data_IF_262343538733
#
_entry.id   IF_262343538733
#
_cell.length_a   1.000
_cell.length_b   1.000
_cell.length_c   1.000
_cell.angle_alpha   90.00
_cell.angle_beta   90.00
_cell.angle_gamma   90.00
#
_symmetry.space_group_name_H-M   'P 1'
#
loop_
_entity.id
_entity.type
_entity.pdbx_description
1 polymer ?
#
# COMPACT_ATOMS: atom_id res chain seq x y z
N UNK A 1 -36.62 12.14 -14.53
CA UNK A 1 -35.73 11.39 -14.78
C UNK A 1 -35.37 9.63 -13.76
N UNK A 2 -36.44 8.82 -14.16
CA UNK A 2 -36.34 7.56 -13.29
C UNK A 2 -35.47 6.98 -13.64
N UNK A 3 -34.16 7.05 -12.70
CA UNK A 3 -33.13 6.04 -12.61
C UNK A 3 -33.59 4.59 -12.40
N UNK A 4 -34.01 3.62 -12.86
CA UNK A 4 -33.57 2.27 -12.98
C UNK A 4 -32.53 1.52 -12.45
N UNK A 5 -32.86 1.55 -11.45
CA UNK A 5 -31.05 0.38 -11.46
C UNK A 5 -31.08 -1.15 -11.90
N UNK A 6 -30.97 -1.67 -12.55
CA UNK A 6 -31.30 -2.98 -12.70
C UNK A 6 -30.10 -3.65 -13.20
N UNK A 7 -29.75 -4.01 -11.66
CA UNK A 7 -28.47 -5.12 -11.32
C UNK A 7 -29.10 -6.41 -11.79
N UNK A 8 -28.25 -7.04 -12.77
CA UNK A 8 -28.22 -8.87 -13.15
C UNK A 8 -27.59 -9.62 -11.88
N UNK A 9 -28.68 -9.86 -11.22
CA UNK A 9 -27.96 -10.68 -9.76
C UNK A 9 -27.43 -12.01 -10.70
N UNK A 10 -26.26 -12.94 -10.85
CA UNK A 10 -25.22 -13.95 -11.18
C UNK A 10 -24.49 -13.80 -11.04
N UNK A 11 -24.65 -14.94 -9.33
CA UNK A 11 -23.53 -15.45 -9.02
C UNK A 11 -24.47 -16.68 -7.84
N UNK A 12 -25.07 -17.80 -8.31
CA UNK A 12 -25.64 -18.49 -7.08
C UNK A 12 -24.53 -19.27 -5.95
N UNK A 13 -24.60 -18.05 -4.93
CA UNK A 13 -24.32 -19.26 -3.49
C UNK A 13 -24.65 -20.34 -3.87
N UNK A 14 -24.61 -21.43 -4.38
CA UNK A 14 -25.16 -22.46 -3.79
C UNK A 14 -24.82 -23.43 -2.37
N UNK A 15 -24.35 -23.14 -1.44
CA UNK A 15 -24.33 -23.03 0.13
C UNK A 15 -25.42 -22.92 0.86
N UNK A 16 -26.56 -22.41 0.57
CA UNK A 16 -27.60 -21.50 1.36
C UNK A 16 -28.56 -22.35 0.74
N UNK A 17 -29.00 -23.65 -0.10
CA UNK A 17 -30.17 -23.68 -0.70
C UNK A 17 -31.07 -24.57 1.12
N UNK A 18 -32.15 -24.23 0.76
CA UNK A 18 -33.50 -24.57 2.02
C UNK A 18 -33.51 -25.73 1.63
N UNK A 19 -33.56 -26.67 2.46
CA UNK A 19 -33.30 -28.52 2.82
C UNK A 19 -34.92 -28.74 1.76
N UNK A 20 -34.70 -28.81 0.05
CA UNK A 20 -36.31 -29.19 -0.41
C UNK A 20 -37.00 -30.07 0.88
N UNK A 21 -38.45 -29.57 1.26
CA UNK A 21 -38.89 -30.35 1.90
C UNK A 21 -39.90 -31.28 0.95
N UNK A 22 -39.17 -32.84 0.81
CA UNK A 22 -39.84 -34.15 0.19
C UNK A 22 -41.85 -33.57 0.81
N UNK A 23 -42.70 -33.03 0.17
CA UNK A 23 -43.79 -33.02 0.45
C UNK A 23 -44.23 -34.61 0.23
N UNK A 24 -44.31 -35.66 1.20
CA UNK A 24 -45.21 -37.33 1.17
C UNK A 24 -46.50 -36.84 1.03
N UNK A 25 -47.46 -36.75 -0.17
CA UNK A 25 -48.70 -36.97 -0.74
C UNK A 25 -48.96 -38.89 0.02
N UNK A 26 -48.88 -39.28 1.13
CA UNK A 26 -49.25 -40.25 1.82
C UNK A 26 -50.89 -39.86 2.10
N UNK A 27 -51.72 -40.26 1.08
CA UNK A 27 -52.77 -40.28 0.89
C UNK A 27 -52.95 -41.97 1.88
N UNK A 28 -53.17 -41.48 3.16
CA UNK A 28 -53.72 -42.31 4.57
C UNK A 28 -55.24 -42.63 4.33
N UNK A 29 -55.28 -43.69 3.48
CA UNK A 29 -56.95 -44.60 3.72
C UNK A 29 -56.83 -44.88 4.86
N UNK A 30 -58.19 -44.10 5.53
CA UNK A 30 -58.89 -45.01 6.92
C UNK A 30 -59.33 -46.05 6.84
N UNK A 31 -58.63 -46.99 8.08
CA UNK A 31 -59.38 -48.66 7.55
C UNK A 31 -58.99 -48.80 8.77
N UNK A 32 -60.26 -48.36 10.01
CA UNK A 32 -60.35 -48.90 10.99
C UNK A 32 -60.82 -50.47 10.78
N UNK A 33 -60.05 -51.34 11.35
CA UNK A 33 -59.99 -52.50 11.52
C UNK A 33 -59.00 -53.41 12.20
N UNK A 34 -58.79 -53.16 13.22
CA UNK A 34 -58.47 -54.73 14.38
C UNK A 34 -57.91 -54.44 15.56
N UNK A 35 -58.67 -54.45 16.64
CA UNK A 35 -58.20 -53.85 17.75
C UNK A 35 -57.79 -55.51 18.27
N UNK A 36 -57.04 -56.06 17.49
CA UNK A 36 -56.18 -57.18 18.08
C UNK A 36 -54.96 -57.29 19.29
N UNK A 37 -55.02 -58.06 20.47
CA UNK A 37 -53.79 -57.67 21.13
C UNK A 37 -52.83 -57.35 20.41
N UNK A 38 -51.99 -55.82 21.21
CA UNK A 38 -50.80 -55.86 20.72
C UNK A 38 -49.97 -56.96 20.65
N UNK A 39 -49.51 -57.86 19.70
CA UNK A 39 -48.31 -58.40 19.55
C UNK A 39 -47.19 -57.75 19.75
N UNK A 40 -46.75 -57.51 20.76
CA UNK A 40 -45.20 -57.44 21.46
C UNK A 40 -44.64 -58.33 20.60
N UNK A 41 -44.09 -58.49 19.11
CA UNK A 41 -43.94 -59.04 18.54
C UNK A 41 -41.79 -58.34 18.89
N UNK A 42 -41.09 -59.67 19.63
CA UNK A 42 -39.55 -59.31 20.17
C UNK A 42 -39.27 -59.15 19.21
N UNK A 43 -39.27 -57.76 18.04
CA UNK A 43 -38.18 -57.07 17.04
C UNK A 43 -37.51 -55.93 18.01
N UNK A 44 -36.80 -56.63 19.73
CA UNK A 44 -35.83 -56.02 20.59
C UNK A 44 -34.68 -56.17 19.33
N UNK A 45 -34.77 -57.21 18.19
CA UNK A 45 -33.89 -56.54 17.42
C UNK A 45 -33.55 -55.49 16.45
N UNK A 46 -34.63 -55.18 16.16
CA UNK A 46 -34.81 -54.22 14.92
C UNK A 46 -35.16 -52.63 15.75
N UNK A 47 -35.59 -52.57 17.35
CA UNK A 47 -34.85 -51.66 18.47
C UNK A 47 -33.71 -51.50 18.49
N UNK A 48 -32.96 -52.57 19.11
CA UNK A 48 -31.44 -52.50 19.58
C UNK A 48 -30.84 -51.90 18.38
N UNK A 49 -30.90 -52.63 16.47
CA UNK A 49 -30.11 -51.73 15.78
C UNK A 49 -30.55 -49.81 15.49
N UNK A 50 -31.87 -49.93 15.77
CA UNK A 50 -32.37 -47.98 15.43
C UNK A 50 -31.76 -47.62 16.69
N UNK A 51 -31.41 -48.60 18.10
CA UNK A 51 -31.10 -47.64 19.22
C UNK A 51 -29.49 -47.67 18.90
N UNK A 52 -28.83 -48.38 18.25
CA UNK A 52 -27.12 -48.41 17.70
C UNK A 52 -27.25 -47.93 17.10
N UNK A 53 -27.82 -47.33 15.63
CA UNK A 53 -28.02 -46.42 14.83
C UNK A 53 -27.68 -45.14 15.18
N UNK A 54 -28.78 -44.57 16.31
CA UNK A 54 -28.84 -43.52 16.85
C UNK A 54 -27.81 -42.93 17.84
N UNK A 55 -27.46 -43.95 18.60
CA UNK A 55 -25.77 -43.75 19.56
C UNK A 55 -25.00 -43.66 18.04
N UNK A 56 -24.52 -44.61 17.34
CA UNK A 56 -23.28 -44.26 16.02
C UNK A 56 -23.48 -42.89 15.56
N UNK A 57 -24.64 -42.26 15.13
CA UNK A 57 -24.96 -41.28 14.67
C UNK A 57 -24.65 -40.00 15.51
N UNK A 58 -25.10 -39.74 17.10
CA UNK A 58 -25.06 -39.50 17.67
C UNK A 58 -23.51 -39.15 18.41
N UNK A 59 -22.70 -39.87 18.54
CA UNK A 59 -21.11 -40.24 18.42
C UNK A 59 -20.21 -39.63 17.42
N UNK A 60 -20.87 -39.54 16.15
CA UNK A 60 -20.30 -39.12 15.24
C UNK A 60 -20.24 -37.45 15.23
N UNK A 61 -21.17 -36.87 15.30
CA UNK A 61 -21.90 -35.63 15.48
C UNK A 61 -20.97 -34.90 16.98
N UNK A 62 -20.97 -35.54 18.06
CA UNK A 62 -20.30 -35.34 18.85
C UNK A 62 -18.85 -35.10 19.11
N UNK A 63 -18.16 -35.98 18.02
CA UNK A 63 -17.01 -35.61 17.29
C UNK A 63 -16.07 -34.73 16.75
N UNK A 64 -17.31 -33.62 16.22
CA UNK A 64 -17.35 -33.32 15.22
C UNK A 64 -17.84 -31.89 15.31
N UNK A 65 -18.50 -31.80 16.98
CA UNK A 65 -18.53 -30.56 17.31
C UNK A 65 -18.01 -29.40 17.47
N UNK A 66 -18.34 -28.10 17.01
CA UNK A 66 -17.21 -27.40 17.20
C UNK A 66 -16.93 -26.95 18.24
N UNK A 67 -15.72 -25.96 18.35
CA UNK A 67 -15.53 -25.55 20.24
C UNK A 67 -16.50 -24.25 20.35
N UNK A 68 -16.53 -23.95 21.72
CA UNK A 68 -17.03 -22.83 21.67
C UNK A 68 -16.94 -21.54 21.61
N UNK A 69 -15.62 -21.27 21.38
CA UNK A 69 -14.69 -20.40 21.20
C UNK A 69 -14.85 -19.86 19.56
N UNK A 70 -15.08 -21.25 18.21
CA UNK A 70 -15.12 -21.44 17.14
C UNK A 70 -16.82 -20.92 17.41
N UNK A 71 -18.11 -21.50 17.90
CA UNK A 71 -19.12 -20.91 17.91
C UNK A 71 -19.39 -19.21 17.84
N UNK A 72 -18.33 -18.59 18.61
CA UNK A 72 -18.10 -17.36 19.15
C UNK A 72 -17.61 -16.81 18.20
N UNK A 73 -16.65 -17.12 17.76
CA UNK A 73 -16.08 -16.42 16.49
C UNK A 73 -16.65 -16.52 14.99
N UNK A 74 -17.79 -17.68 14.88
CA UNK A 74 -18.93 -16.92 14.10
C UNK A 74 -20.29 -16.41 14.37
N UNK A 75 -20.06 -16.10 15.60
CA UNK A 75 -21.36 -15.05 16.12
C UNK A 75 -22.60 -15.94 16.24
N UNK A 76 -22.36 -17.08 16.52
CA UNK A 76 -23.35 -18.13 17.03
C UNK A 76 -24.01 -17.93 18.57
N UNK A 77 -22.98 -17.59 19.25
CA UNK A 77 -22.70 -17.27 20.68
C UNK A 77 -22.11 -15.97 21.05
N UNK A 78 -22.90 -15.42 21.74
CA UNK A 78 -22.54 -13.99 22.21
C UNK A 78 -21.98 -14.20 23.87
N UNK A 79 -20.81 -13.67 23.74
CA UNK A 79 -20.04 -13.21 25.23
C UNK A 79 -20.59 -12.07 25.54
N UNK A 80 -21.05 -11.17 25.36
CA UNK A 80 -21.58 -9.54 25.68
C UNK A 80 -23.13 -9.74 25.92
N UNK A 81 -23.57 -9.12 27.17
CA UNK A 81 -25.08 -9.27 27.38
C UNK A 81 -25.39 -7.97 26.34
N UNK A 82 -26.69 -8.36 25.99
CA UNK A 82 -27.77 -7.44 25.51
C UNK A 82 -27.96 -5.87 25.70
N UNK A 83 -27.17 -5.17 26.95
CA UNK A 83 -27.38 -4.11 27.45
C UNK A 83 -26.02 -3.82 27.14
N UNK A 84 -24.53 -4.39 27.07
CA UNK A 84 -23.45 -4.20 26.93
C UNK A 84 -23.37 -4.01 25.65
N UNK A 85 -23.49 -4.72 24.58
CA UNK A 85 -23.99 -4.74 23.30
C UNK A 85 -24.74 -3.61 22.82
N UNK A 86 -25.84 -2.97 23.41
CA UNK A 86 -26.57 -1.93 23.42
C UNK A 86 -25.80 -0.38 23.27
N UNK A 87 -25.00 -0.59 24.38
CA UNK A 87 -24.46 0.41 25.02
C UNK A 87 -23.14 1.05 24.19
N UNK A 88 -22.30 -0.52 23.30
CA UNK A 88 -21.52 -0.55 22.39
C UNK A 88 -21.70 0.36 21.33
N UNK A 89 -22.91 -0.35 21.00
CA UNK A 89 -24.10 0.25 19.68
C UNK A 89 -23.79 1.93 19.63
N UNK A 90 -24.17 2.31 20.72
CA UNK A 90 -24.83 3.67 21.06
C UNK A 90 -23.22 3.98 21.08
N UNK A 91 -21.88 3.90 22.02
CA UNK A 91 -20.94 4.43 21.88
C UNK A 91 -20.18 4.71 20.45
N UNK A 92 -20.68 3.42 19.59
CA UNK A 92 -19.59 3.83 17.93
C UNK A 92 -20.52 4.69 16.81
N UNK A 93 -22.47 4.90 17.57
CA UNK A 93 -23.02 5.61 16.66
C UNK A 93 -22.60 6.68 17.03
N UNK A 94 -22.19 7.22 18.11
CA UNK A 94 -22.12 8.65 18.84
C UNK A 94 -20.40 9.03 17.98
N UNK A 95 -19.87 8.38 18.47
CA UNK A 95 -18.43 8.30 17.46
C UNK A 95 -18.19 8.66 16.11
N UNK A 96 -19.15 7.47 15.36
CA UNK A 96 -19.56 7.87 13.67
C UNK A 96 -20.13 8.99 13.34
N UNK A 97 -21.07 9.66 14.03
CA UNK A 97 -21.93 10.90 13.56
C UNK A 97 -20.99 12.24 14.00
N UNK A 98 -19.94 12.21 14.78
CA UNK A 98 -19.09 13.26 15.38
C UNK A 98 -17.83 12.83 13.92
N UNK A 99 -17.85 11.79 13.50
CA UNK A 99 -16.11 11.69 12.57
C UNK A 99 -17.54 11.95 10.94
N UNK A 100 -18.52 11.98 10.60
CA UNK A 100 -19.41 12.41 9.94
C UNK A 100 -19.71 13.92 9.56
N UNK A 101 -19.59 14.53 11.24
CA UNK A 101 -20.22 15.82 10.68
C UNK A 101 -18.55 16.94 10.77
N UNK A 102 -17.38 16.08 10.78
CA UNK A 102 -16.46 16.52 10.51
C UNK A 102 -15.49 16.17 8.93
N UNK A 103 -16.38 15.35 8.18
CA UNK A 103 -16.18 14.55 7.06
C UNK A 103 -15.13 15.57 6.11
N UNK A 104 -14.24 15.46 5.77
CA UNK A 104 -12.86 16.29 4.77
C UNK A 104 -13.87 15.83 3.53
N UNK A 105 -13.77 17.01 2.33
CA UNK A 105 -14.84 17.30 1.19
C UNK A 105 -13.97 16.32 0.03
N UNK A 106 -13.99 16.05 -0.99
CA UNK A 106 -13.40 15.26 -1.92
C UNK A 106 -12.40 15.90 -2.66
N UNK A 107 -12.30 17.54 -2.64
CA UNK A 107 -11.59 18.42 -3.42
C UNK A 107 -10.09 18.51 -2.17
N UNK A 108 -10.66 18.54 -0.52
CA UNK A 108 -9.52 18.59 0.14
C UNK A 108 -8.37 17.49 0.44
N UNK A 109 -8.76 16.28 0.00
CA UNK A 109 -8.73 14.91 -0.31
C UNK A 109 -7.54 14.71 -1.03
N UNK A 110 -7.94 15.30 -2.24
CA UNK A 110 -7.02 15.57 -3.67
C UNK A 110 -5.91 16.44 -3.31
N UNK A 111 -6.53 17.51 -2.98
CA UNK A 111 -5.58 18.59 -2.65
C UNK A 111 -4.28 18.08 -1.97
N UNK A 112 -4.51 17.21 -0.40
CA UNK A 112 -3.62 17.00 0.54
C UNK A 112 -3.03 15.73 -0.27
N UNK A 113 -2.92 15.18 -1.66
CA UNK A 113 -2.43 14.36 -2.31
C UNK A 113 -2.82 12.75 -1.92
N UNK A 114 -4.00 12.40 -1.05
CA UNK A 114 -4.96 11.42 -0.27
C UNK A 114 -5.88 10.36 -1.52
N UNK A 115 -6.54 11.46 -1.78
CA UNK A 115 -7.34 11.15 -2.96
C UNK A 115 -6.48 11.20 -4.56
N UNK A 116 -6.67 10.47 -5.20
CA UNK A 116 -6.00 10.86 -6.56
C UNK A 116 -6.98 10.45 -7.62
N UNK A 117 -6.98 11.24 -8.43
CA UNK A 117 -8.07 11.62 -9.87
C UNK A 117 -7.38 10.95 -10.63
N UNK A 118 -6.20 10.71 -10.78
CA UNK A 118 -5.76 9.81 -12.51
C UNK A 118 -5.52 8.55 -11.75
N UNK A 119 -5.95 7.92 -13.23
CA UNK A 119 -5.57 6.32 -13.11
C UNK A 119 -4.26 6.28 -12.92
N UNK A 120 -3.22 5.20 -12.23
CA UNK A 120 -2.11 4.40 -12.05
C UNK A 120 -1.31 4.66 -13.28
N UNK A 121 -1.75 4.32 -14.50
CA UNK A 121 -1.47 4.07 -15.62
C UNK A 121 -1.06 5.62 -16.31
N UNK A 122 -1.46 6.67 -15.79
CA UNK A 122 -1.66 7.74 -15.97
C UNK A 122 -0.93 8.95 -15.75
N UNK A 123 -1.09 8.40 -14.23
CA UNK A 123 0.47 8.98 -13.67
C UNK A 123 1.37 8.57 -13.99
N UNK A 124 1.90 7.57 -13.98
CA UNK A 124 2.67 6.82 -15.09
C UNK A 124 3.06 7.54 -16.20
N UNK A 125 2.22 7.29 -16.91
CA UNK A 125 2.84 8.43 -18.24
C UNK A 125 3.20 9.23 -18.18
N UNK A 126 2.41 10.54 -17.56
CA UNK A 126 2.63 12.27 -16.74
C UNK A 126 4.42 12.23 -16.06
N UNK A 127 4.61 10.98 -15.49
CA UNK A 127 6.02 11.10 -14.72
C UNK A 127 6.96 10.61 -16.13
N UNK A 128 6.34 10.27 -16.71
CA UNK A 128 7.46 9.53 -17.93
C UNK A 128 7.98 11.16 -18.75
N UNK A 129 6.69 11.66 -18.87
CA UNK A 129 6.53 12.84 -19.84
C UNK A 129 7.32 14.19 -19.28
N UNK A 130 7.15 14.02 -17.66
CA UNK A 130 8.17 14.98 -17.42
C UNK A 130 9.70 14.86 -17.12
N UNK A 131 10.05 13.42 -17.01
CA UNK A 131 10.99 13.02 -16.93
C UNK A 131 11.76 13.16 -17.92
N UNK A 132 11.50 12.99 -19.43
CA UNK A 132 11.80 13.29 -20.79
C UNK A 132 11.82 14.99 -21.02
N UNK A 133 11.31 15.49 -20.47
CA UNK A 133 10.91 16.74 -20.83
C UNK A 133 12.09 17.83 -19.94
N UNK A 134 12.23 17.08 -18.72
CA UNK A 134 13.15 17.59 -18.07
C UNK A 134 14.76 17.53 -18.45
N UNK A 135 14.87 15.94 -18.70
CA UNK A 135 16.06 15.58 -19.21
C UNK A 135 16.42 16.57 -20.27
N UNK A 136 15.74 16.87 -21.70
CA UNK A 136 15.72 17.18 -22.67
C UNK A 136 15.78 18.99 -22.31
N UNK A 137 15.44 19.42 -20.87
CA UNK A 137 15.89 20.95 -20.78
C UNK A 137 17.09 20.46 -19.94
N UNK A 138 17.20 19.68 -19.29
CA UNK A 138 18.67 19.87 -18.83
C UNK A 138 19.79 19.93 -20.05
N UNK A 139 19.66 18.98 -20.63
CA UNK A 139 20.53 18.81 -22.31
C UNK A 139 20.78 20.10 -22.71
N UNK A 140 19.79 21.05 -22.88
CA UNK A 140 20.24 22.11 -23.30
C UNK A 140 20.32 23.51 -22.24
N UNK A 141 21.09 22.43 -21.29
CA UNK A 141 21.86 23.75 -19.95
C UNK A 141 22.54 24.91 -20.54
N UNK A 142 22.41 26.15 -20.35
CA UNK A 142 23.64 27.04 -20.93
C UNK A 142 24.85 26.69 -19.79
N UNK A 143 25.97 27.04 -20.77
CA UNK A 143 27.41 27.15 -19.86
C UNK A 143 27.26 28.30 -19.16
N UNK A 144 28.43 28.44 -17.98
CA UNK A 144 28.85 29.48 -17.22
C UNK A 144 29.20 30.69 -18.11
N UNK A 145 29.69 30.67 -18.73
CA UNK A 145 30.56 31.29 -20.19
C UNK A 145 29.50 32.03 -20.68
N UNK A 146 28.61 31.50 -21.12
CA UNK A 146 27.32 31.66 -21.67
C UNK A 146 26.47 33.00 -21.08
N UNK A 147 26.13 32.19 -19.95
CA UNK A 147 25.51 33.05 -18.44
C UNK A 147 26.04 34.52 -18.59
N UNK A 148 27.69 34.59 -18.25
CA UNK A 148 28.69 35.43 -18.17
C UNK A 148 28.93 36.42 -18.96
N UNK A 149 28.26 35.85 -20.43
CA UNK A 149 28.53 37.06 -21.82
C UNK A 149 27.09 37.88 -21.69
N UNK A 150 25.74 37.25 -21.48
CA UNK A 150 24.93 37.99 -21.09
C UNK A 150 24.28 38.43 -19.90
N UNK A 151 25.62 38.38 -19.28
CA UNK A 151 25.36 38.97 -17.93
C UNK A 151 24.36 38.58 -16.62
N UNK A 152 23.95 37.41 -16.82
CA UNK A 152 23.14 36.96 -16.39
C UNK A 152 23.11 36.48 -14.53
N UNK A 153 24.62 36.10 -14.85
CA UNK A 153 25.49 35.60 -13.49
C UNK A 153 26.78 36.35 -12.99
N UNK A 154 27.08 36.53 -11.92
CA UNK A 154 28.41 37.01 -11.45
C UNK A 154 29.48 36.19 -11.11
N UNK A 155 30.17 36.26 -11.02
CA UNK A 155 31.82 35.22 -10.10
C UNK A 155 30.99 34.92 -8.53
N UNK A 156 30.50 35.81 -7.95
CA UNK A 156 29.98 35.20 -6.53
C UNK A 156 28.93 34.26 -6.79
N UNK A 157 28.42 34.10 -7.64
CA UNK A 157 27.40 33.43 -7.78
C UNK A 157 27.72 32.08 -7.85
N UNK A 158 28.26 31.51 -8.65
CA UNK A 158 29.01 30.13 -9.13
C UNK A 158 29.80 29.45 -8.83
N UNK A 159 30.92 30.30 -7.71
CA UNK A 159 31.99 29.80 -7.27
C UNK A 159 31.75 29.34 -5.87
N UNK A 160 32.38 28.17 -5.73
CA UNK A 160 32.28 27.74 -4.13
C UNK A 160 33.36 28.18 -3.46
N UNK A 161 33.22 29.19 -2.38
CA UNK A 161 34.51 29.46 -1.64
C UNK A 161 34.49 28.73 -0.20
N UNK A 162 35.18 27.68 -0.59
CA UNK A 162 35.82 26.80 0.48
C UNK A 162 37.17 27.40 1.53
N UNK A 163 36.56 27.13 2.91
CA UNK A 163 37.48 27.62 3.74
C UNK A 163 39.17 26.97 3.40
N UNK A 164 39.68 27.59 3.35
CA UNK A 164 41.52 27.31 3.30
C UNK A 164 41.74 26.61 4.51
N UNK A 165 42.51 25.00 4.09
CA UNK A 165 43.75 24.98 5.63
C UNK A 165 44.37 25.97 6.22
N UNK A 166 43.99 26.11 7.54
CA UNK A 166 44.93 26.66 8.60
C UNK A 166 46.48 25.87 8.56
N UNK A 167 47.54 26.32 7.59
CA UNK A 167 48.50 25.50 7.36
C UNK A 167 49.25 26.40 7.92
N UNK A 168 50.72 25.82 8.46
CA UNK A 168 51.96 26.62 9.17
C UNK A 168 52.76 27.68 8.03
N UNK A 169 52.34 28.78 8.11
CA UNK A 169 52.85 30.00 7.43
C UNK A 169 54.58 29.63 8.04
N UNK A 170 54.59 29.22 9.18
CA UNK A 170 56.10 29.88 9.44
C UNK A 170 57.29 28.40 9.56
N UNK A 171 56.64 27.41 9.16
CA UNK A 171 57.29 26.08 8.58
C UNK A 171 58.41 26.43 7.79
N UNK A 172 59.66 26.14 8.04
CA UNK A 172 60.75 26.02 6.71
C UNK A 172 60.35 25.68 5.61
N UNK A 173 60.73 26.76 4.76
CA UNK A 173 60.56 27.07 3.55
C UNK A 173 61.86 26.51 2.23
N UNK A 174 61.58 25.58 2.16
CA UNK A 174 62.07 24.32 1.45
C UNK A 174 63.13 25.17 0.14
N UNK A 175 62.49 26.41 -0.43
CA UNK A 175 62.69 27.43 -1.37
C UNK A 175 63.93 28.61 -1.44
N UNK A 176 64.10 28.30 0.39
CA UNK A 176 65.33 28.91 0.94
C UNK A 176 66.71 28.58 0.54
N UNK A 177 66.73 26.82 0.34
CA UNK A 177 67.84 26.47 0.16
C UNK A 177 67.74 26.18 -0.86
N UNK A 178 68.02 26.56 -2.22
CA UNK A 178 67.65 26.23 -3.36
C UNK A 178 68.92 26.93 -4.08
N UNK A 179 69.37 25.87 -4.84
CA UNK A 179 70.93 26.60 -5.54
C UNK A 179 70.45 26.82 -7.09
N UNK A 180 71.32 27.85 -7.51
CA UNK A 180 71.52 28.59 -8.39
C UNK A 180 71.28 28.02 -9.91
N UNK A 181 71.27 26.74 -9.82
CA UNK A 181 71.49 25.61 -10.68
C UNK A 181 69.23 25.52 -10.61
N UNK A 182 69.11 24.88 -9.24
CA UNK A 182 67.55 24.71 -9.22
C UNK A 182 66.78 25.85 -9.34
N UNK A 183 67.15 27.25 -9.20
CA UNK A 183 66.59 28.51 -10.09
C UNK A 183 66.55 28.37 -10.86
N UNK A 184 67.28 27.76 -12.03
CA UNK A 184 67.16 28.21 -13.19
C UNK A 184 66.38 27.17 -14.08
N UNK A 185 66.61 25.96 -13.23
CA UNK A 185 65.48 24.56 -13.80
C UNK A 185 64.34 25.40 -13.45
N UNK A 186 63.43 25.81 -12.00
CA UNK A 186 62.09 26.30 -11.88
C UNK A 186 61.83 27.37 -12.75
N UNK A 187 62.90 28.28 -13.19
CA UNK A 187 62.58 29.15 -14.04
C UNK A 187 62.10 28.76 -15.46
N UNK A 188 63.00 27.68 -16.12
CA UNK A 188 62.72 27.63 -17.14
C UNK A 188 61.58 26.94 -17.66
N UNK A 189 60.66 25.72 -16.61
CA UNK A 189 59.55 24.75 -16.25
C UNK A 189 58.59 26.16 -15.96
N UNK A 190 58.60 27.16 -15.29
CA UNK A 190 57.97 28.32 -15.23
C UNK A 190 57.34 29.01 -16.29
N UNK A 191 58.73 29.31 -17.31
CA UNK A 191 58.04 29.90 -18.25
C UNK A 191 58.19 29.04 -19.42
N UNK A 192 58.54 27.53 -19.64
CA UNK A 192 57.50 26.53 -20.66
C UNK A 192 55.81 26.48 -20.11
N UNK A 193 55.60 26.50 -18.92
CA UNK A 193 54.07 26.24 -18.40
C UNK A 193 53.47 27.36 -18.68
N UNK A 194 53.86 28.69 -18.46
CA UNK A 194 53.66 30.45 -18.93
C UNK A 194 53.25 29.96 -20.43
N UNK A 195 54.38 29.82 -21.18
CA UNK A 195 54.25 29.73 -22.91
C UNK A 195 52.85 28.72 -23.17
N UNK A 196 52.88 27.61 -22.58
CA UNK A 196 51.60 26.69 -22.23
C UNK A 196 50.58 26.90 -22.12
N UNK A 197 50.34 27.70 -21.06
CA UNK A 197 48.98 27.73 -20.47
C UNK A 197 48.19 29.09 -20.86
N UNK A 198 49.23 29.88 -20.94
CA UNK A 198 48.97 31.62 -20.62
C UNK A 198 49.07 32.26 -22.56
N UNK A 199 49.51 31.23 -23.23
CA UNK A 199 49.40 31.42 -24.84
C UNK A 199 47.89 31.46 -25.28
N UNK A 200 47.00 30.84 -24.24
CA UNK A 200 45.50 30.67 -24.86
C UNK A 200 44.41 32.05 -24.48
N UNK A 201 45.21 32.61 -24.14
CA UNK A 201 44.37 34.05 -23.11
C UNK A 201 44.45 35.44 -23.92
N UNK A 202 44.98 35.41 -24.72
CA UNK A 202 45.69 36.13 -25.25
C UNK A 202 45.34 36.94 -26.85
N UNK A 203 44.06 36.44 -27.19
CA UNK A 203 43.39 37.12 -29.11
C UNK A 203 42.23 37.40 -29.03
N UNK A 204 41.46 38.03 -28.31
CA UNK A 204 40.29 38.78 -28.78
C UNK A 204 40.34 39.96 -28.63
N UNK A 205 40.91 41.39 -28.98
CA UNK A 205 40.78 42.60 -29.17
C UNK A 205 41.14 42.82 -30.17
N UNK A 206 40.23 43.14 -31.02
CA UNK A 206 39.51 44.31 -32.15
C UNK A 206 39.03 43.41 -33.31
#
# INVERSE_FOLDING_TARGET
MRFGLNLPCTVENKENTRPYVIREDNNSTDSDQSDGPILYRDDEGNERQTKIARKESLSLKLQLRPDKQDLINRNILHQQSDNEMKESKEAIGARLIRRLSMRPTAEELVERNILKTQTPAEEKKSKEEKKRYLLRKLSFRPTVDELKEKKIIRFNDYIEVTQAHDYDRRADKPWTRLTPKDKAAIRKELNEFKSSEMAGGGGNGL
#
